data_IF_374442291437
#
_entry.id   IF_374442291437
#
_cell.length_a   1.000
_cell.length_b   1.000
_cell.length_c   1.000
_cell.angle_alpha   90.00
_cell.angle_beta   90.00
_cell.angle_gamma   90.00
#
_symmetry.space_group_name_H-M   'P 1'
#
loop_
_entity.id
_entity.type
_entity.pdbx_description
1 polymer ?
#
# COMPACT_ATOMS: atom_id res chain seq x y z
N UNK A 1 5.46 58.10 7.40
CA UNK A 1 5.54 56.41 7.98
C UNK A 1 4.96 55.67 7.25
N UNK A 2 6.50 55.49 6.19
CA UNK A 2 7.21 54.19 5.84
C UNK A 2 6.56 53.42 4.20
N UNK A 3 6.83 54.48 3.56
CA UNK A 3 7.80 53.32 2.57
C UNK A 3 7.48 52.08 2.02
N UNK A 4 6.25 51.77 1.19
CA UNK A 4 5.54 50.45 0.92
C UNK A 4 6.29 50.11 -0.86
N UNK A 5 7.72 50.99 -0.89
CA UNK A 5 8.54 50.71 -2.20
C UNK A 5 8.39 49.16 -2.45
N UNK A 6 7.64 48.36 -2.92
CA UNK A 6 7.53 47.50 -3.53
C UNK A 6 8.41 47.74 -4.89
N UNK A 7 10.07 47.57 -4.57
CA UNK A 7 10.74 46.75 -5.29
C UNK A 7 10.81 45.37 -5.73
N UNK A 8 10.14 45.36 -7.32
CA UNK A 8 10.02 44.20 -8.07
C UNK A 8 11.47 44.00 -8.15
N UNK A 9 12.97 43.57 -7.47
CA UNK A 9 14.15 42.87 -7.76
C UNK A 9 13.78 41.57 -8.60
N UNK A 10 13.88 42.26 -10.28
CA UNK A 10 13.83 40.97 -11.17
C UNK A 10 15.10 40.58 -11.11
N UNK A 11 14.48 38.84 -10.33
CA UNK A 11 15.55 37.44 -9.92
C UNK A 11 16.01 38.01 -10.94
N UNK A 12 17.67 37.54 -11.16
CA UNK A 12 18.18 36.94 -12.12
C UNK A 12 18.00 35.67 -12.68
N UNK A 13 17.92 35.61 -14.20
CA UNK A 13 17.51 34.37 -14.52
C UNK A 13 18.29 33.43 -14.11
N UNK A 14 19.43 32.80 -13.76
CA UNK A 14 19.97 32.04 -12.37
C UNK A 14 18.98 32.33 -11.93
N UNK A 15 18.85 33.04 -10.66
CA UNK A 15 18.73 32.60 -9.38
C UNK A 15 16.75 32.41 -9.98
N UNK A 16 16.29 32.23 -10.52
CA UNK A 16 14.84 32.05 -10.70
C UNK A 16 15.32 30.41 -11.26
N UNK A 17 16.57 30.16 -12.29
CA UNK A 17 16.52 28.28 -12.27
C UNK A 17 16.89 27.94 -11.07
N UNK A 18 17.86 28.54 -10.01
CA UNK A 18 18.15 27.86 -9.01
C UNK A 18 16.68 27.46 -7.65
N UNK A 19 15.85 28.44 -7.54
CA UNK A 19 14.45 28.24 -7.18
C UNK A 19 13.73 27.28 -7.79
N UNK A 20 13.84 27.21 -9.33
CA UNK A 20 13.12 25.93 -9.51
C UNK A 20 13.74 24.46 -9.15
N UNK A 21 14.75 24.54 -9.22
CA UNK A 21 15.18 23.08 -9.53
C UNK A 21 15.66 22.72 -7.86
N UNK A 22 15.06 23.76 -6.80
CA UNK A 22 15.15 23.53 -5.33
C UNK A 22 13.40 23.28 -5.21
N UNK A 23 12.75 23.84 -5.68
CA UNK A 23 11.22 23.36 -6.07
C UNK A 23 10.97 22.27 -6.21
N UNK A 24 11.62 21.44 -7.25
CA UNK A 24 11.15 20.09 -7.84
C UNK A 24 12.15 19.36 -6.76
N UNK A 25 13.52 19.80 -6.48
CA UNK A 25 13.55 18.73 -5.17
C UNK A 25 12.88 18.56 -4.17
N UNK A 26 12.27 19.61 -3.82
CA UNK A 26 11.44 19.86 -2.15
C UNK A 26 10.30 18.26 -2.92
N UNK A 27 9.65 18.86 -4.13
CA UNK A 27 8.46 18.21 -4.51
C UNK A 27 8.60 16.86 -4.33
N UNK A 28 9.52 16.10 -5.75
CA UNK A 28 10.17 14.96 -5.33
C UNK A 28 9.90 13.82 -3.81
N UNK A 29 10.76 15.12 -2.78
CA UNK A 29 10.77 14.35 -1.70
C UNK A 29 9.46 14.44 -1.08
N UNK A 30 8.72 15.47 -0.84
CA UNK A 30 7.59 14.99 -0.48
C UNK A 30 6.69 14.39 -1.36
N UNK A 31 6.79 13.95 -2.46
CA UNK A 31 6.00 12.92 -2.77
C UNK A 31 6.58 11.42 -2.33
N UNK A 32 7.85 11.29 -2.13
CA UNK A 32 8.62 10.25 -1.62
C UNK A 32 7.94 9.74 -0.36
N UNK A 33 8.15 10.72 0.49
CA UNK A 33 7.69 10.79 1.83
C UNK A 33 6.31 10.23 1.95
N UNK A 34 5.66 11.49 1.51
CA UNK A 34 4.00 11.18 1.66
C UNK A 34 3.19 9.55 1.28
N UNK A 35 4.00 9.23 0.03
CA UNK A 35 3.63 7.88 -0.87
C UNK A 35 4.72 6.91 -0.23
N UNK A 36 5.23 7.23 1.00
CA UNK A 36 6.48 5.96 1.14
C UNK A 36 6.83 5.43 0.02
N UNK A 37 7.18 5.94 -1.43
CA UNK A 37 7.92 5.61 -2.23
C UNK A 37 9.41 4.77 -1.93
N UNK A 38 9.62 3.73 -2.37
CA UNK A 38 11.51 3.07 -2.33
C UNK A 38 11.98 4.13 -3.38
N UNK A 39 13.05 4.11 -2.38
CA UNK A 39 14.18 5.52 -3.28
C UNK A 39 14.89 4.51 -4.46
N UNK A 40 14.33 3.28 -5.10
CA UNK A 40 14.93 2.66 -6.21
C UNK A 40 14.21 2.91 -7.58
N UNK A 41 14.45 2.88 -8.25
CA UNK A 41 14.22 3.15 -9.79
C UNK A 41 13.80 4.69 -10.04
N UNK A 42 12.74 5.06 -9.90
CA UNK A 42 12.38 6.13 -11.02
C UNK A 42 12.90 7.28 -9.86
N UNK A 43 12.69 7.21 -8.61
CA UNK A 43 13.39 8.27 -7.35
C UNK A 43 14.76 8.43 -7.97
N UNK A 44 15.52 7.54 -7.62
CA UNK A 44 17.10 7.27 -8.05
C UNK A 44 16.96 8.30 -9.46
N UNK A 45 16.74 7.89 -10.53
CA UNK A 45 16.67 8.35 -11.75
C UNK A 45 16.43 10.23 -11.54
N UNK A 46 15.23 10.44 -11.11
CA UNK A 46 14.86 11.50 -11.07
C UNK A 46 15.84 12.66 -9.98
N UNK A 47 16.28 11.75 -9.27
CA UNK A 47 17.07 12.58 -8.03
C UNK A 47 18.82 12.74 -8.59
N UNK A 48 19.04 11.57 -9.46
CA UNK A 48 20.59 12.08 -10.21
C UNK A 48 20.31 13.45 -11.36
N UNK A 49 19.07 13.17 -12.04
CA UNK A 49 18.93 14.54 -12.54
C UNK A 49 18.87 15.56 -12.54
N UNK A 50 17.66 15.43 -11.20
CA UNK A 50 18.72 17.05 -10.01
C UNK A 50 19.87 17.46 -9.99
N UNK A 51 20.64 16.11 -9.30
CA UNK A 51 21.74 16.03 -9.03
C UNK A 51 22.99 17.08 -10.42
N UNK A 52 22.50 16.53 -11.51
CA UNK A 52 23.02 16.47 -12.82
C UNK A 52 23.14 18.15 -13.21
N UNK A 53 21.48 18.39 -12.70
CA UNK A 53 21.37 19.73 -13.35
C UNK A 53 21.50 20.65 -12.03
N UNK A 54 22.00 20.59 -11.16
CA UNK A 54 22.45 21.19 -9.73
C UNK A 54 23.63 21.43 -9.88
N UNK A 55 24.62 20.49 -10.21
CA UNK A 55 26.17 20.41 -10.58
C UNK A 55 26.95 21.14 -11.32
N UNK A 56 26.14 21.69 -12.63
CA UNK A 56 26.38 22.69 -13.98
C UNK A 56 25.85 24.29 -12.46
N UNK A 57 25.55 24.26 -11.80
CA UNK A 57 25.07 26.00 -11.08
C UNK A 57 25.87 25.99 -9.55
N UNK A 58 26.67 24.69 -9.43
CA UNK A 58 27.20 23.89 -7.66
C UNK A 58 26.38 24.18 -6.94
N UNK A 59 24.91 23.39 -6.79
CA UNK A 59 24.23 23.63 -5.61
C UNK A 59 23.76 22.01 -5.51
N UNK A 60 24.47 21.38 -5.67
CA UNK A 60 24.37 19.79 -5.42
C UNK A 60 24.12 19.25 -3.92
N UNK A 61 24.64 19.93 -3.16
CA UNK A 61 24.27 19.74 -1.39
C UNK A 61 22.73 20.54 -1.00
N UNK A 62 22.39 21.72 -1.36
CA UNK A 62 21.53 22.46 -1.07
C UNK A 62 20.27 21.55 -1.92
N UNK A 63 20.39 21.03 -3.13
CA UNK A 63 19.42 19.82 -3.39
C UNK A 63 19.13 18.64 -2.49
N UNK A 64 19.95 17.81 -2.19
CA UNK A 64 20.22 16.89 -1.61
C UNK A 64 19.71 17.00 -0.25
N UNK A 65 19.79 18.03 0.71
CA UNK A 65 19.04 19.20 1.62
C UNK A 65 17.30 19.20 1.79
N UNK A 66 17.50 20.20 0.32
CA UNK A 66 15.91 20.08 -0.10
C UNK A 66 15.14 19.22 -0.15
N UNK A 67 15.59 17.66 -0.56
CA UNK A 67 14.85 16.69 -1.08
C UNK A 67 14.53 15.75 0.57
N UNK A 68 16.10 15.66 1.20
CA UNK A 68 15.59 15.43 2.50
C UNK A 68 15.07 16.00 3.62
N UNK A 69 14.54 17.31 3.64
CA UNK A 69 13.77 18.39 4.15
C UNK A 69 11.84 17.73 3.74
N UNK A 70 11.98 17.80 2.20
CA UNK A 70 10.68 17.22 1.58
C UNK A 70 10.63 16.08 1.75
N UNK A 71 11.12 15.62 2.04
CA UNK A 71 10.72 14.18 2.23
C UNK A 71 9.92 13.66 3.80
N UNK A 72 10.83 14.86 4.67
CA UNK A 72 10.06 14.87 6.06
C UNK A 72 8.57 15.13 6.61
N UNK A 73 8.85 16.35 5.68
CA UNK A 73 7.30 17.26 5.46
C UNK A 73 6.68 16.10 4.88
N UNK A 74 6.87 15.30 3.74
CA UNK A 74 5.97 14.67 3.36
C UNK A 74 5.61 13.06 4.03
N UNK A 75 6.46 12.77 4.93
CA UNK A 75 5.51 11.80 6.01
C UNK A 75 5.25 11.97 6.91
N UNK A 76 5.62 13.54 7.46
CA UNK A 76 4.39 14.41 8.44
C UNK A 76 3.35 14.63 8.29
N UNK A 77 3.06 15.60 6.61
CA UNK A 77 2.07 15.05 6.29
C UNK A 77 1.09 13.97 6.63
N UNK A 78 1.79 13.25 5.80
CA UNK A 78 0.97 11.96 5.86
C UNK A 78 0.60 11.40 7.17
N UNK A 79 1.47 11.43 8.18
CA UNK A 79 0.55 11.27 9.69
C UNK A 79 -0.45 12.18 10.18
N UNK A 80 -0.41 13.48 9.79
CA UNK A 80 -1.24 14.53 10.05
C UNK A 80 -2.71 13.83 9.38
N UNK A 81 -2.39 13.80 8.12
CA UNK A 81 -3.92 13.14 7.08
C UNK A 81 -4.53 11.78 8.15
N UNK A 82 -3.21 10.88 8.42
CA UNK A 82 -4.00 9.53 9.05
C UNK A 82 -4.46 9.20 10.03
N UNK A 83 -3.77 10.73 11.11
CA UNK A 83 -4.28 11.52 12.40
C UNK A 83 -6.28 11.62 12.38
N UNK A 84 -6.42 12.11 11.17
CA UNK A 84 -7.48 12.55 11.08
C UNK A 84 -9.12 11.39 10.83
N UNK A 85 -8.72 10.56 9.69
CA UNK A 85 -9.00 9.53 9.53
C UNK A 85 -9.15 8.47 10.23
N UNK A 86 -8.23 8.63 11.40
CA UNK A 86 -8.61 8.03 12.29
C UNK A 86 -9.52 8.12 13.75
N UNK A 87 -9.42 9.43 13.89
CA UNK A 87 -10.58 9.94 14.52
C UNK A 87 -12.35 10.13 14.14
N UNK A 88 -12.21 10.20 12.46
CA UNK A 88 -13.42 9.92 11.95
C UNK A 88 -13.92 8.52 11.98
N UNK A 89 -12.64 7.49 11.39
CA UNK A 89 -13.52 6.14 11.58
C UNK A 89 -13.94 5.26 13.09
N UNK A 90 -13.16 6.68 13.84
CA UNK A 90 -13.66 6.20 15.80
C UNK A 90 -14.99 6.22 16.06
N UNK A 91 -15.46 7.71 15.37
CA UNK A 91 -16.80 7.85 15.95
C UNK A 91 -18.02 7.09 14.83
N UNK A 92 -17.89 6.31 14.00
CA UNK A 92 -18.34 4.93 13.33
C UNK A 92 -18.42 4.04 14.22
N UNK A 93 -17.47 3.56 15.06
CA UNK A 93 -17.24 2.06 15.82
C UNK A 93 -17.95 2.07 17.33
N UNK A 94 -18.68 3.28 17.86
CA UNK A 94 -19.08 2.93 18.38
C UNK A 94 -20.72 1.83 18.84
N UNK A 95 -20.34 1.40 18.33
CA UNK A 95 -21.44 -0.03 18.85
C UNK A 95 -21.21 -1.52 18.82
N UNK A 96 -20.34 -1.23 19.52
CA UNK A 96 -19.30 -3.03 20.32
C UNK A 96 -18.70 -2.87 21.23
N UNK A 97 -19.26 -3.02 22.53
CA UNK A 97 -19.09 -2.80 23.84
C UNK A 97 -18.55 -4.25 23.82
N UNK A 98 -17.22 -4.26 23.99
CA UNK A 98 -16.72 -5.63 24.45
C UNK A 98 -16.55 -5.50 25.87
N UNK A 99 -17.47 -5.91 26.56
CA UNK A 99 -17.72 -5.97 28.29
C UNK A 99 -16.52 -7.19 28.75
N UNK A 100 -15.68 -7.13 29.09
CA UNK A 100 -14.68 -8.05 29.91
C UNK A 100 -15.25 -8.15 31.64
N UNK A 101 -15.77 -9.00 31.30
CA UNK A 101 -16.61 -9.11 32.87
C UNK A 101 -15.97 -10.27 33.31
N UNK A 102 -14.82 -9.72 34.53
CA UNK A 102 -13.68 -10.57 35.54
C UNK A 102 -15.09 -10.34 36.78
N UNK A 103 -16.10 -11.71 37.01
CA UNK A 103 -16.36 -12.31 38.36
C UNK A 103 -16.39 -13.56 38.51
N UNK A 104 -15.73 -13.82 39.42
CA UNK A 104 -15.27 -15.36 40.34
C UNK A 104 -16.61 -15.73 41.15
N UNK A 105 -16.72 -17.02 40.89
CA UNK A 105 -17.39 -18.28 41.68
C UNK A 105 -18.87 -18.23 41.13
N UNK A 106 -19.41 -19.81 41.51
CA UNK A 106 -19.13 -20.66 41.73
C UNK A 106 -18.76 -21.86 41.00
N UNK A 107 -18.88 -22.92 41.34
CA UNK A 107 -18.79 -24.34 40.85
C UNK A 107 -20.32 -24.54 40.33
N UNK A 108 -20.20 -25.00 39.11
CA UNK A 108 -21.04 -25.87 38.47
C UNK A 108 -20.64 -27.06 37.55
N UNK A 109 -20.05 -27.93 37.44
CA UNK A 109 -20.40 -29.24 37.19
C UNK A 109 -21.12 -29.43 35.79
N UNK A 110 -20.69 -29.21 34.45
CA UNK A 110 -21.42 -29.50 33.22
C UNK A 110 -20.14 -30.51 32.50
N UNK A 111 -20.77 -31.42 32.45
CA UNK A 111 -20.28 -32.91 31.95
C UNK A 111 -19.20 -32.75 30.68
N UNK A 112 -18.03 -33.22 31.27
CA UNK A 112 -16.73 -33.05 30.03
C UNK A 112 -17.02 -34.16 29.31
N UNK A 113 -17.34 -33.80 28.27
CA UNK A 113 -17.73 -34.27 26.77
C UNK A 113 -15.93 -34.10 26.36
N UNK A 114 -14.78 -34.16 27.11
CA UNK A 114 -13.52 -34.37 26.60
C UNK A 114 -13.43 -35.26 25.86
N UNK A 115 -13.89 -35.81 24.67
CA UNK A 115 -13.13 -36.74 23.35
C UNK A 115 -11.71 -36.12 22.95
N UNK A 116 -10.76 -36.83 23.66
CA UNK A 116 -9.90 -36.36 22.66
C UNK A 116 -9.42 -36.63 21.49
N UNK A 117 -9.88 -35.48 20.93
CA UNK A 117 -9.44 -35.19 19.58
C UNK A 117 -7.70 -34.43 19.43
N UNK A 118 -6.87 -35.45 19.31
CA UNK A 118 -5.11 -35.35 19.28
C UNK A 118 -4.93 -34.12 18.05
N UNK A 119 -4.33 -32.92 18.11
CA UNK A 119 -3.35 -32.26 17.60
C UNK A 119 -4.31 -32.10 16.53
N UNK A 120 -4.58 -30.73 16.22
CA UNK A 120 -4.48 -29.77 14.78
C UNK A 120 -4.71 -28.36 14.93
N UNK A 121 -3.59 -27.56 16.01
CA UNK A 121 -3.70 -26.15 15.69
C UNK A 121 -3.88 -25.60 14.25
N UNK A 122 -4.66 -25.71 13.43
CA UNK A 122 -4.04 -24.97 12.48
C UNK A 122 -5.11 -23.56 12.43
N UNK A 123 -5.18 -22.84 13.30
CA UNK A 123 -6.26 -21.73 13.70
C UNK A 123 -5.18 -21.07 12.57
N UNK A 124 -5.68 -20.14 11.39
CA UNK A 124 -4.99 -19.29 10.20
C UNK A 124 -3.62 -19.31 10.01
N UNK A 125 -3.12 -20.03 9.46
CA UNK A 125 -1.86 -19.82 8.23
C UNK A 125 -2.31 -19.75 6.87
N UNK A 126 -1.92 -18.89 6.25
CA UNK A 126 -2.61 -18.01 4.81
C UNK A 126 -1.46 -18.83 4.26
N UNK A 127 -1.57 -19.75 3.23
CA UNK A 127 -0.93 -20.79 2.40
C UNK A 127 -0.38 -22.28 2.91
N UNK A 128 -1.15 -22.95 2.83
CA UNK A 128 -0.32 -24.55 3.25
C UNK A 128 1.02 -24.45 2.71
N UNK A 129 1.80 -25.35 2.88
CA UNK A 129 3.51 -24.98 2.83
C UNK A 129 3.44 -26.09 1.56
N UNK A 130 3.76 -26.05 0.50
CA UNK A 130 3.89 -26.72 -0.84
C UNK A 130 5.23 -27.62 -0.63
N UNK A 131 4.25 -29.14 -1.02
CA UNK A 131 5.13 -30.46 -0.77
C UNK A 131 6.32 -30.44 -1.81
N UNK A 132 7.26 -30.45 -1.66
CA UNK A 132 8.75 -31.26 -2.68
C UNK A 132 8.18 -31.68 -3.98
N UNK A 133 7.50 -32.24 -3.80
CA UNK A 133 6.72 -33.15 -5.33
C UNK A 133 5.16 -32.84 -5.17
N UNK A 134 4.58 -31.97 -4.58
CA UNK A 134 2.94 -31.42 -5.27
C UNK A 134 3.04 -30.12 -6.32
N UNK A 135 2.73 -30.66 -7.06
CA UNK A 135 2.18 -29.53 -8.14
C UNK A 135 0.90 -28.82 -7.38
N UNK A 136 1.08 -27.54 -7.78
CA UNK A 136 -0.10 -27.01 -7.30
C UNK A 136 -1.65 -26.79 -8.05
N UNK A 137 -2.36 -26.93 -7.20
CA UNK A 137 -3.71 -27.60 -7.80
C UNK A 137 -4.35 -26.57 -9.12
N UNK A 138 -3.83 -25.41 -9.27
CA UNK A 138 -3.89 -25.07 -10.68
C UNK A 138 -3.29 -25.09 -12.00
N UNK A 139 -2.68 -26.59 -11.81
CA UNK A 139 -2.11 -26.94 -12.86
C UNK A 139 -2.79 -28.37 -13.47
N UNK A 140 -4.10 -28.89 -12.90
CA UNK A 140 -4.80 -29.52 -13.21
C UNK A 140 -5.31 -29.07 -14.55
N UNK A 141 -4.95 -29.72 -15.84
CA UNK A 141 -5.58 -29.83 -17.07
C UNK A 141 -7.40 -29.92 -16.61
N UNK A 142 -8.10 -28.30 -16.90
CA UNK A 142 -9.50 -28.21 -17.19
C UNK A 142 -10.07 -29.93 -17.30
N UNK A 143 -10.42 -30.52 -16.76
CA UNK A 143 -11.61 -31.71 -17.47
C UNK A 143 -11.95 -30.96 -18.77
N UNK A 144 -12.18 -31.51 -19.82
CA UNK A 144 -12.90 -31.10 -21.11
C UNK A 144 -14.01 -30.87 -20.56
N UNK A 145 -14.86 -29.55 -20.84
CA UNK A 145 -16.09 -29.33 -20.26
C UNK A 145 -16.36 -30.42 -21.21
N UNK A 146 -17.22 -31.40 -20.56
CA UNK A 146 -17.96 -32.40 -21.85
C UNK A 146 -19.36 -32.06 -22.29
N UNK A 147 -19.26 -31.44 -23.23
CA UNK A 147 -20.37 -31.03 -24.12
C UNK A 147 -21.58 -31.03 -23.77
N UNK A 148 -22.21 -29.74 -23.78
CA UNK A 148 -23.83 -30.08 -23.16
C UNK A 148 -24.43 -30.78 -23.89
N UNK A 149 -25.70 -32.07 -23.93
CA UNK A 149 -26.03 -32.67 -24.61
C UNK A 149 -26.62 -32.17 -25.83
N UNK A 150 -27.56 -30.89 -24.95
CA UNK A 150 -28.32 -29.68 -25.78
C UNK A 150 -27.56 -29.28 -27.48
N UNK A 151 -26.24 -29.28 -27.33
CA UNK A 151 -25.45 -29.21 -28.30
C UNK A 151 -25.09 -30.23 -29.20
N UNK A 152 -25.87 -31.71 -29.03
CA UNK A 152 -25.41 -33.08 -30.20
C UNK A 152 -26.88 -32.46 -30.57
N UNK A 153 -26.99 -31.98 -31.92
CA UNK A 153 -28.27 -31.38 -32.63
C UNK A 153 -29.21 -33.07 -32.66
N UNK A 154 -29.77 -32.56 -33.77
CA UNK A 154 -31.20 -33.59 -34.04
C UNK A 154 -30.46 -35.16 -35.33
N UNK A 155 -30.31 -36.04 -34.17
CA UNK A 155 -30.10 -37.18 -35.11
C UNK A 155 -31.42 -37.84 -35.81
N UNK A 156 -30.68 -38.08 -37.23
CA UNK A 156 -31.73 -38.24 -37.95
C UNK A 156 -32.38 -39.55 -37.63
N UNK A 157 -33.76 -39.87 -38.10
CA UNK A 157 -33.97 -41.46 -37.79
C UNK A 157 -33.99 -41.56 -39.08
N UNK A 158 -33.49 -43.10 -38.62
CA UNK A 158 -33.08 -43.42 -40.05
C UNK A 158 -34.17 -44.63 -39.67
N UNK A 159 -34.93 -45.10 -41.35
CA UNK A 159 -35.89 -46.53 -41.38
C UNK A 159 -34.94 -47.93 -40.66
N UNK A 160 -35.57 -48.38 -39.97
CA UNK A 160 -35.35 -49.75 -39.32
C UNK A 160 -35.13 -50.83 -40.35
N UNK A 161 -34.55 -51.55 -41.17
CA UNK A 161 -34.42 -52.60 -41.95
C UNK A 161 -35.65 -53.58 -41.04
#
# INVERSE_FOLDING_TARGET
MDLLKNSKNKLTLAELKKAELEAKSFNLGLEVGYNKHSEIGWVKENLVKLENLSKSLGLGDVISAQYLYGKLEGALAREKGLKIDAFQKAEQNEGTSVTIDLIAGPEKEVDTGFRNHTSKDELFAPVGRPKFLSSPECTSLTKAIDRPTSMDGFKPLRPRK
#
